data_IF_498351380711
#
_entry.id   IF_498351380711
#
_cell.length_a   1.000
_cell.length_b   1.000
_cell.length_c   1.000
_cell.angle_alpha   90.00
_cell.angle_beta   90.00
_cell.angle_gamma   90.00
#
_symmetry.space_group_name_H-M   'P 1'
#
loop_
_entity.id
_entity.type
_entity.pdbx_description
1 polymer ?
#
# COMPACT_ATOMS: atom_id res chain seq x y z
N UNK A 1 -8.36 -15.80 -8.34
CA UNK A 1 -6.44 -16.16 -7.81
C UNK A 1 -6.37 -16.31 -9.10
N UNK A 2 -5.09 -16.58 -9.44
CA UNK A 2 -4.20 -16.92 -10.81
C UNK A 2 -3.19 -17.86 -9.99
N UNK A 3 -2.46 -19.01 -10.56
CA UNK A 3 -2.21 -20.25 -9.41
C UNK A 3 -0.32 -19.66 -10.72
N UNK A 4 0.59 -19.83 -10.01
CA UNK A 4 1.81 -19.45 -10.35
C UNK A 4 2.61 -20.65 -10.21
N UNK A 5 3.68 -21.49 -11.05
CA UNK A 5 4.44 -22.22 -10.98
C UNK A 5 6.14 -21.94 -11.13
N UNK A 6 6.83 -22.12 -9.78
CA UNK A 6 7.96 -21.30 -10.55
C UNK A 6 9.27 -22.28 -10.01
N UNK A 7 10.21 -22.42 -10.57
CA UNK A 7 11.34 -23.14 -10.23
C UNK A 7 12.47 -22.17 -9.41
N UNK A 8 12.55 -22.38 -8.24
CA UNK A 8 13.43 -21.80 -7.67
C UNK A 8 14.56 -22.99 -6.76
N UNK A 9 16.45 -22.84 -6.95
CA UNK A 9 17.04 -23.79 -5.52
C UNK A 9 16.74 -24.08 -4.54
N UNK A 10 17.18 -25.34 -4.04
CA UNK A 10 16.55 -26.31 -2.96
C UNK A 10 17.41 -24.88 -1.73
N UNK A 11 17.56 -24.41 -1.45
CA UNK A 11 19.20 -23.90 -0.44
C UNK A 11 17.79 -22.60 -0.64
N UNK A 12 17.38 -21.58 -1.79
CA UNK A 12 16.35 -20.91 -1.55
C UNK A 12 15.11 -21.01 -1.15
N UNK A 13 14.31 -22.71 -1.26
CA UNK A 13 13.31 -22.94 -0.98
C UNK A 13 13.13 -23.33 0.47
N UNK A 14 14.63 -23.80 1.28
CA UNK A 14 14.72 -24.44 2.83
C UNK A 14 14.70 -22.63 3.54
N UNK A 15 15.74 -21.77 3.19
CA UNK A 15 15.06 -20.05 3.62
C UNK A 15 13.83 -19.26 3.50
N UNK A 16 13.26 -19.53 2.34
CA UNK A 16 11.73 -19.06 2.17
C UNK A 16 11.08 -19.85 3.31
N UNK A 17 10.69 -21.71 3.74
CA UNK A 17 10.09 -21.94 4.59
C UNK A 17 10.45 -21.52 6.02
N UNK A 18 11.83 -21.41 6.35
CA UNK A 18 12.42 -20.77 7.47
C UNK A 18 11.58 -19.12 7.51
N UNK A 19 11.92 -18.47 6.68
CA UNK A 19 11.12 -16.98 6.66
C UNK A 19 9.85 -17.18 7.03
N UNK A 20 9.01 -18.09 6.71
CA UNK A 20 7.59 -18.29 6.63
C UNK A 20 7.17 -19.08 7.84
N UNK A 21 7.97 -19.81 8.56
CA UNK A 21 7.73 -20.37 9.64
C UNK A 21 7.65 -19.33 10.95
N UNK A 22 8.77 -18.55 11.00
CA UNK A 22 9.15 -17.06 11.25
C UNK A 22 8.19 -16.41 11.66
N UNK A 23 7.32 -16.39 10.37
CA UNK A 23 6.09 -15.18 9.96
C UNK A 23 4.93 -15.87 10.51
N UNK A 24 5.07 -17.08 11.31
CA UNK A 24 3.74 -17.83 11.37
C UNK A 24 2.61 -18.38 10.34
N UNK A 25 3.52 -17.90 8.45
CA UNK A 25 2.65 -17.98 7.82
C UNK A 25 3.31 -19.34 6.99
N UNK A 26 1.96 -19.43 5.97
CA UNK A 26 2.51 -20.53 5.27
C UNK A 26 3.07 -20.26 4.09
N UNK A 27 3.95 -21.42 3.10
CA UNK A 27 4.86 -21.08 2.16
C UNK A 27 4.19 -20.35 1.04
N UNK A 28 3.27 -20.84 0.61
CA UNK A 28 2.55 -19.67 -0.15
C UNK A 28 2.14 -19.12 -0.13
N UNK A 29 1.35 -18.08 1.36
CA UNK A 29 1.09 -17.39 2.00
C UNK A 29 2.09 -16.01 2.31
N UNK A 30 3.40 -16.63 2.55
CA UNK A 30 4.36 -15.84 2.79
C UNK A 30 5.10 -15.33 1.48
N UNK A 31 5.04 -16.33 0.18
CA UNK A 31 5.03 -15.86 -0.77
C UNK A 31 4.36 -15.31 -1.91
N UNK A 32 3.07 -15.57 -1.24
CA UNK A 32 1.86 -13.99 -1.89
C UNK A 32 2.47 -12.79 -1.55
N UNK A 33 2.73 -12.70 0.10
CA UNK A 33 3.08 -11.48 0.72
C UNK A 33 4.28 -10.84 0.16
N UNK A 34 5.49 -11.45 -0.02
CA UNK A 34 6.52 -10.60 -1.00
C UNK A 34 6.46 -10.62 -2.39
N UNK A 35 5.66 -11.62 -3.17
CA UNK A 35 5.23 -11.01 -4.50
C UNK A 35 4.52 -9.72 -4.53
N UNK A 36 3.21 -9.46 -3.43
CA UNK A 36 2.49 -8.10 -3.31
C UNK A 36 3.73 -7.18 -2.74
N UNK A 37 4.30 -7.15 -1.62
CA UNK A 37 4.86 -6.21 -1.21
C UNK A 37 6.09 -5.80 -2.29
N UNK A 38 6.27 -6.50 -3.26
CA UNK A 38 7.82 -6.10 -4.38
C UNK A 38 6.94 -5.42 -5.91
N UNK A 39 6.20 -6.25 -6.43
CA UNK A 39 5.27 -5.59 -7.68
C UNK A 39 4.36 -4.85 -7.17
N UNK A 40 3.40 -4.44 -5.97
CA UNK A 40 2.43 -3.03 -5.64
C UNK A 40 3.40 -1.92 -5.49
N UNK A 41 3.32 -1.18 -6.37
CA UNK A 41 3.53 0.13 -5.89
C UNK A 41 3.01 1.29 -5.19
N UNK A 42 2.66 1.53 -4.26
CA UNK A 42 1.23 1.85 -3.45
C UNK A 42 1.16 1.83 -2.26
N UNK A 43 -0.09 2.48 -1.70
CA UNK A 43 0.12 2.27 0.16
C UNK A 43 -0.58 1.30 0.25
N UNK A 44 -0.63 0.09 0.98
CA UNK A 44 -1.27 -1.01 1.13
C UNK A 44 -2.93 0.15 1.36
N UNK A 45 -4.14 -1.28 0.86
CA UNK A 45 -5.73 -0.58 0.81
C UNK A 45 -5.71 0.05 2.81
N UNK A 46 -6.56 1.15 2.55
CA UNK A 46 -6.45 1.09 3.89
C UNK A 46 -5.70 2.07 4.92
N UNK A 47 -4.26 2.48 3.89
CA UNK A 47 -3.10 2.89 5.21
C UNK A 47 -3.29 4.12 5.24
N UNK A 48 -3.89 4.67 4.45
CA UNK A 48 -4.03 6.41 4.46
C UNK A 48 -4.92 6.74 5.81
N UNK A 49 -6.35 5.81 5.69
CA UNK A 49 -7.26 5.54 6.61
C UNK A 49 -6.83 5.27 8.09
N UNK A 50 -5.68 4.47 7.79
CA UNK A 50 -5.27 3.92 9.65
C UNK A 50 -4.43 4.33 9.80
N UNK A 51 -3.14 5.23 9.16
CA UNK A 51 -1.90 6.22 9.40
C UNK A 51 -2.24 7.44 9.68
N UNK A 52 -2.65 7.97 8.76
CA UNK A 52 -2.95 9.54 8.79
C UNK A 52 -4.16 10.17 9.50
N UNK A 53 -5.34 9.26 9.61
CA UNK A 53 -6.91 9.04 10.26
C UNK A 53 -7.62 9.86 9.48
N UNK A 54 -8.97 9.29 8.98
CA UNK A 54 -9.85 9.59 8.27
C UNK A 54 -10.65 10.83 8.64
N UNK A 55 -11.20 11.60 8.06
CA UNK A 55 -11.85 12.24 8.83
C UNK A 55 -13.37 12.10 9.18
N UNK A 56 -13.44 12.61 10.64
CA UNK A 56 -14.54 11.56 11.27
C UNK A 56 -15.63 12.72 11.65
N UNK A 57 -15.85 13.80 11.14
CA UNK A 57 -16.56 14.83 11.42
C UNK A 57 -17.66 14.94 10.28
N UNK A 58 -18.71 15.79 9.73
CA UNK A 58 -19.44 15.78 8.39
C UNK A 58 -18.88 16.01 7.72
N UNK A 59 -19.61 15.88 6.30
CA UNK A 59 -19.34 15.95 5.12
C UNK A 59 -18.33 17.35 4.63
N UNK A 60 -16.84 17.35 4.49
CA UNK A 60 -16.47 18.35 3.87
C UNK A 60 -17.05 19.85 3.03
N UNK A 61 -17.92 20.64 3.09
CA UNK A 61 -18.34 21.01 1.97
C UNK A 61 -17.39 22.25 2.04
N UNK A 62 -16.96 22.76 0.55
CA UNK A 62 -16.06 23.74 -0.18
C UNK A 62 -16.75 24.74 0.11
N UNK A 63 -16.53 26.20 1.11
CA UNK A 63 -17.34 26.99 0.59
C UNK A 63 -17.43 27.78 -0.67
N UNK A 64 -18.59 28.49 -0.57
CA UNK A 64 -18.30 29.46 -2.51
C UNK A 64 -16.72 30.32 -2.29
N UNK A 65 -16.03 30.05 -3.62
CA UNK A 65 -14.65 31.17 -3.85
C UNK A 65 -14.39 32.17 -3.42
N UNK A 66 -15.56 32.73 -3.65
CA UNK A 66 -15.21 34.53 -3.92
C UNK A 66 -14.93 34.94 -4.95
N UNK A 67 -14.74 36.63 -4.39
CA UNK A 67 -13.81 36.57 -5.31
C UNK A 67 -12.42 36.43 -5.53
N UNK A 68 -11.71 36.97 -6.81
CA UNK A 68 -10.35 37.18 -6.63
C UNK A 68 -9.34 38.50 -5.79
N UNK A 69 -8.19 37.89 -5.65
CA UNK A 69 -7.63 38.91 -5.04
C UNK A 69 -7.77 40.18 -6.09
N UNK A 70 -7.69 41.28 -6.04
CA UNK A 70 -7.14 42.09 -7.46
C UNK A 70 -5.57 42.97 -6.69
N UNK A 71 -4.53 41.93 -7.64
CA UNK A 71 -3.39 42.45 -7.47
C UNK A 71 -2.73 43.87 -8.16
N UNK A 72 -1.75 44.65 -7.84
CA UNK A 72 -0.94 45.65 -8.44
C UNK A 72 -0.53 45.17 -9.94
N UNK A 73 -0.42 45.37 -10.69
CA UNK A 73 0.37 45.44 -12.06
C UNK A 73 1.56 46.08 -11.76
N UNK A 74 2.40 44.82 -12.56
CA UNK A 74 4.43 45.17 -12.48
C UNK A 74 4.11 46.07 -13.26
N UNK A 75 4.63 47.67 -13.05
CA UNK A 75 5.13 48.36 -14.51
C UNK A 75 6.59 47.85 -14.63
#
# INVERSE_FOLDING_TARGET
MAQIHCYIPDDVVAQLRRKAEKSHLSVSKYLARLVNQDVTSGWPDGYFEQVFGQWEGETLQRPEQGDYEKREALD
#
